data_IF_121094116371
#
_entry.id   IF_121094116371
#
_cell.length_a   1.000
_cell.length_b   1.000
_cell.length_c   1.000
_cell.angle_alpha   90.00
_cell.angle_beta   90.00
_cell.angle_gamma   90.00
#
_symmetry.space_group_name_H-M   'P 1'
#
loop_
_entity.id
_entity.type
_entity.pdbx_description
1 polymer ?
#
# COMPACT_ATOMS: atom_id res chain seq x y z
N UNK A 1 8.13 -29.13 -1.32
CA UNK A 1 8.05 -27.70 -1.49
C UNK A 1 8.16 -27.80 0.38
N UNK A 2 8.98 -26.03 0.73
CA UNK A 2 9.08 -26.26 2.11
C UNK A 2 7.30 -25.26 2.46
N UNK A 3 6.75 -24.99 3.32
CA UNK A 3 5.65 -24.39 3.80
C UNK A 3 5.68 -22.86 3.12
N UNK A 4 4.48 -22.20 2.51
CA UNK A 4 4.03 -21.39 1.99
C UNK A 4 4.00 -20.65 3.37
N UNK A 5 4.56 -19.34 3.58
CA UNK A 5 3.67 -18.07 4.52
C UNK A 5 3.59 -16.78 3.93
N UNK A 6 2.07 -16.71 4.36
CA UNK A 6 1.55 -15.97 4.29
C UNK A 6 1.53 -14.72 5.10
N UNK A 7 1.46 -12.95 5.17
CA UNK A 7 1.13 -12.11 6.02
C UNK A 7 -0.37 -11.70 5.13
N UNK A 8 -1.07 -11.01 6.23
CA UNK A 8 -2.31 -10.39 5.89
C UNK A 8 -2.31 -9.00 7.12
N UNK A 9 -1.64 -7.69 6.59
CA UNK A 9 -2.05 -6.30 7.61
C UNK A 9 -2.29 -5.09 7.13
N UNK A 10 -3.67 -4.87 8.02
CA UNK A 10 -3.90 -3.41 8.31
C UNK A 10 -2.80 -2.33 9.00
N UNK A 11 -2.16 -1.46 8.30
CA UNK A 11 -0.83 -1.16 9.09
C UNK A 11 -1.54 0.44 9.35
N UNK A 12 -2.71 0.44 9.06
CA UNK A 12 -3.05 1.81 9.63
C UNK A 12 -2.24 2.92 8.97
N UNK A 13 -1.55 2.89 7.88
CA UNK A 13 -0.95 3.81 7.11
C UNK A 13 0.32 4.09 8.56
N UNK A 14 0.99 3.31 8.77
CA UNK A 14 2.34 3.02 9.61
C UNK A 14 1.73 3.17 10.54
N UNK A 15 0.79 3.79 11.42
CA UNK A 15 0.65 4.18 12.85
C UNK A 15 0.60 3.33 13.36
N UNK A 16 0.66 2.87 14.50
CA UNK A 16 0.97 2.24 15.97
C UNK A 16 -0.07 2.80 17.11
N UNK A 17 -0.62 1.82 17.49
CA UNK A 17 -1.54 1.90 19.22
C UNK A 17 -0.76 2.84 19.89
N UNK A 18 0.32 3.17 20.04
CA UNK A 18 1.62 4.24 20.15
C UNK A 18 1.29 5.59 20.23
N UNK A 19 0.52 5.66 18.73
CA UNK A 19 -0.26 7.00 17.96
C UNK A 19 1.28 7.32 17.08
N UNK A 20 2.30 6.93 17.37
CA UNK A 20 3.67 6.53 16.19
C UNK A 20 3.51 6.33 15.32
N UNK A 21 3.98 7.04 13.81
CA UNK A 21 3.88 6.53 12.72
C UNK A 21 5.56 6.00 12.68
N UNK A 22 5.13 4.99 12.21
CA UNK A 22 7.06 3.72 12.40
C UNK A 22 6.72 2.94 11.07
N UNK A 23 7.16 2.78 10.13
CA UNK A 23 7.01 1.85 9.09
C UNK A 23 8.22 0.81 9.13
N UNK A 24 8.57 1.23 10.02
CA UNK A 24 10.04 0.40 10.41
C UNK A 24 10.26 -0.94 11.33
N UNK A 25 9.01 -0.20 11.82
CA UNK A 25 8.28 -1.07 12.93
C UNK A 25 6.99 -2.18 12.56
N UNK A 26 6.49 -1.21 11.33
CA UNK A 26 5.01 -2.42 10.43
C UNK A 26 6.60 -3.85 9.35
N UNK A 27 7.54 -3.37 9.18
CA UNK A 27 8.20 -4.30 8.21
C UNK A 27 8.94 -5.21 9.49
N UNK A 28 9.54 -4.77 10.26
CA UNK A 28 9.84 -5.63 11.31
C UNK A 28 8.98 -6.66 11.73
N UNK A 29 7.79 -6.54 11.85
CA UNK A 29 6.28 -7.31 12.48
C UNK A 29 6.36 -8.23 11.40
N UNK A 30 6.40 -7.63 10.14
CA UNK A 30 6.27 -9.00 9.02
C UNK A 30 6.95 -10.57 9.38
N UNK A 31 8.33 -10.22 9.64
CA UNK A 31 9.05 -11.30 9.78
C UNK A 31 9.79 -11.82 8.20
N UNK A 32 9.61 -13.06 8.14
CA UNK A 32 9.99 -13.79 7.14
C UNK A 32 8.65 -14.37 6.36
N UNK A 33 7.81 -13.34 5.94
CA UNK A 33 6.83 -13.87 4.73
C UNK A 33 7.08 -14.38 3.63
N UNK A 34 6.45 -14.74 2.77
CA UNK A 34 6.89 -15.79 1.29
C UNK A 34 5.99 -14.41 0.25
N UNK A 35 4.91 -14.02 1.03
CA UNK A 35 3.69 -13.11 0.35
C UNK A 35 3.08 -12.18 1.29
N UNK A 36 2.80 -11.19 1.12
CA UNK A 36 2.59 -9.98 2.13
C UNK A 36 1.23 -9.16 1.58
N UNK A 37 0.01 -8.99 2.25
CA UNK A 37 -0.75 -8.36 2.17
C UNK A 37 -1.21 -6.84 2.66
N UNK A 38 -0.94 -5.99 2.24
CA UNK A 38 -0.77 -4.69 3.14
C UNK A 38 -2.33 -4.12 3.02
N UNK A 39 -3.32 -3.77 3.86
CA UNK A 39 -4.42 -2.66 3.75
C UNK A 39 -3.64 -1.10 4.21
N UNK A 40 -4.41 -0.19 3.82
CA UNK A 40 -4.50 1.51 4.44
C UNK A 40 -2.83 1.95 4.04
N UNK A 41 -2.45 1.35 3.04
CA UNK A 41 -0.60 2.00 2.78
C UNK A 41 -1.41 3.11 1.99
N UNK A 42 -0.73 4.42 2.09
CA UNK A 42 -1.24 5.76 1.79
C UNK A 42 0.64 6.42 1.09
N UNK A 43 0.11 7.36 0.37
CA UNK A 43 1.20 8.20 -0.75
C UNK A 43 0.50 9.66 -0.38
N UNK A 44 1.69 10.42 0.49
CA UNK A 44 1.91 12.03 0.27
C UNK A 44 0.61 12.31 1.22
N UNK A 45 0.08 12.16 2.29
CA UNK A 45 -0.84 12.24 3.28
C UNK A 45 -0.33 13.39 4.51
N UNK A 46 -0.45 14.18 5.21
CA UNK A 46 0.18 15.16 5.26
C UNK A 46 0.27 14.41 7.28
N UNK A 47 -0.87 13.84 7.52
CA UNK A 47 -0.72 12.61 8.59
C UNK A 47 0.33 11.99 9.13
N UNK A 48 1.01 11.14 8.13
CA UNK A 48 1.94 10.36 7.51
C UNK A 48 3.27 11.12 7.36
N UNK A 49 3.29 12.25 7.09
CA UNK A 49 4.78 12.84 6.70
C UNK A 49 4.99 12.85 5.36
N UNK A 50 4.28 12.85 4.49
CA UNK A 50 3.91 13.46 3.00
C UNK A 50 4.81 12.33 2.31
N UNK A 51 4.49 11.08 3.33
CA UNK A 51 5.65 9.38 2.43
C UNK A 51 5.06 8.70 1.26
N UNK A 52 5.54 8.32 0.27
CA UNK A 52 5.39 7.52 -0.65
C UNK A 52 5.21 6.12 0.34
N UNK A 53 4.44 5.30 0.75
CA UNK A 53 4.42 4.46 2.13
C UNK A 53 5.33 2.92 1.09
N UNK A 54 4.41 2.64 0.34
CA UNK A 54 4.74 1.66 -1.01
C UNK A 54 6.22 1.61 -0.92
N UNK A 55 6.69 3.12 -1.94
CA UNK A 55 8.61 3.17 -2.24
C UNK A 55 9.24 2.35 -1.00
N UNK A 56 8.66 3.37 0.16
CA UNK A 56 9.38 2.97 1.24
C UNK A 56 9.77 1.50 2.31
N UNK A 57 8.45 1.22 2.44
CA UNK A 57 8.12 -0.17 2.66
C UNK A 57 9.19 -1.22 1.36
N UNK A 58 9.15 -1.13 0.21
CA UNK A 58 9.70 -1.66 -0.72
C UNK A 58 11.57 -1.40 -0.97
N UNK A 59 11.20 -0.42 -0.19
CA UNK A 59 12.97 -0.20 -0.06
C UNK A 59 13.54 -1.11 1.44
N UNK A 60 12.93 -1.27 2.43
CA UNK A 60 13.13 -2.08 3.33
C UNK A 60 13.34 -3.31 3.07
N UNK A 61 12.51 -4.39 1.53
CA UNK A 61 11.89 -5.01 1.83
C UNK A 61 12.68 -5.66 0.20
N UNK A 62 13.70 -5.13 -0.34
CA UNK A 62 14.41 -5.05 -1.53
C UNK A 62 14.28 -6.61 -2.33
N UNK A 63 14.36 -7.48 -1.95
CA UNK A 63 14.10 -9.25 -2.18
C UNK A 63 12.89 -9.42 -2.68
N UNK A 64 11.78 -8.61 -2.38
CA UNK A 64 10.49 -8.71 -2.93
C UNK A 64 10.09 -8.00 -4.18
N UNK A 65 9.12 -8.55 -5.15
CA UNK A 65 8.26 -7.96 -6.00
C UNK A 65 7.23 -7.26 -5.24
N UNK A 66 6.45 -6.16 -5.85
CA UNK A 66 5.38 -5.94 -5.37
C UNK A 66 4.78 -4.64 -5.98
N UNK A 67 3.49 -4.61 -6.19
CA UNK A 67 2.93 -3.95 -6.39
C UNK A 67 2.02 -3.04 -5.53
N UNK A 68 1.58 -1.61 -5.66
CA UNK A 68 0.45 -0.95 -4.88
C UNK A 68 -1.04 -0.58 -5.74
N UNK A 69 -1.81 -0.80 -5.60
CA UNK A 69 -3.39 -0.68 -5.98
C UNK A 69 -4.06 0.41 -5.50
N UNK A 70 -3.70 1.70 -5.53
CA UNK A 70 -4.73 2.64 -5.09
C UNK A 70 -6.44 2.82 -5.30
N UNK A 71 -7.02 2.83 -3.58
CA UNK A 71 -8.75 2.76 -4.06
C UNK A 71 -9.08 4.15 -4.41
N UNK A 72 -7.81 5.06 -3.55
CA UNK A 72 -8.29 6.82 -3.68
C UNK A 72 -7.11 7.26 -4.21
N UNK A 73 -7.57 8.29 -5.02
CA UNK A 73 -6.32 9.17 -6.24
C UNK A 73 -6.62 10.51 -6.21
N UNK A 74 -6.27 11.19 -5.56
CA UNK A 74 -6.44 12.87 -5.42
C UNK A 74 -5.46 13.91 -5.79
N UNK A 75 -5.84 14.35 -6.36
CA UNK A 75 -4.52 15.36 -6.79
C UNK A 75 -3.87 16.34 -5.91
N UNK A 76 -2.46 16.30 -5.79
CA UNK A 76 -1.56 17.19 -4.77
C UNK A 76 -0.51 17.88 -5.48
N UNK A 77 -0.92 18.12 -6.53
CA UNK A 77 0.13 19.10 -7.49
C UNK A 77 0.54 20.24 -6.90
N UNK A 78 1.76 20.93 -6.92
CA UNK A 78 1.96 21.68 -6.65
C UNK A 78 2.37 22.67 -7.94
N UNK A 79 2.54 24.30 -8.11
CA UNK A 79 3.02 25.05 -8.53
C UNK A 79 4.33 25.67 -8.20
N UNK A 80 5.23 25.13 -8.74
CA UNK A 80 7.24 25.54 -8.37
C UNK A 80 7.92 26.19 -9.35
N UNK A 81 7.63 27.48 -9.31
CA UNK A 81 8.94 28.37 -10.52
C UNK A 81 8.00 28.29 -11.62
N UNK A 82 6.68 28.49 -11.52
CA UNK A 82 5.94 28.71 -12.71
C UNK A 82 5.98 27.41 -13.90
N UNK A 83 6.05 26.21 -13.05
CA UNK A 83 6.11 24.74 -13.37
C UNK A 83 4.86 23.87 -12.48
N UNK A 84 4.21 22.89 -13.02
CA UNK A 84 3.13 22.30 -12.40
C UNK A 84 4.17 20.99 -11.86
N UNK A 85 4.32 20.39 -10.84
CA UNK A 85 5.09 19.77 -10.47
C UNK A 85 3.95 18.69 -9.80
N UNK A 86 3.59 17.23 -10.93
CA UNK A 86 2.71 16.21 -10.98
C UNK A 86 2.82 15.22 -9.33
N UNK A 87 1.84 15.71 -8.38
CA UNK A 87 1.98 14.97 -7.08
C UNK A 87 0.95 14.44 -7.28
N UNK A 88 0.36 13.62 -6.58
CA UNK A 88 -0.82 11.98 -6.14
C UNK A 88 -0.81 12.56 -4.68
N UNK A 89 -2.00 12.08 -3.91
CA UNK A 89 -2.39 11.72 -2.49
C UNK A 89 -2.94 10.17 -2.52
N UNK A 90 -3.09 8.95 -2.26
CA UNK A 90 -3.31 7.70 -2.88
C UNK A 90 -3.34 6.70 -1.38
N UNK A 91 -4.53 6.41 -1.36
CA UNK A 91 -4.45 5.07 -0.24
C UNK A 91 -5.24 4.10 -0.90
N UNK A 92 -5.03 2.46 -0.24
CA UNK A 92 -4.97 1.44 -0.49
C UNK A 92 -4.73 0.40 -0.13
N UNK A 93 -4.04 -0.83 -1.30
CA UNK A 93 -3.80 -2.01 -0.83
C UNK A 93 -2.35 -2.39 -1.28
N UNK A 94 -1.27 -2.90 -1.00
CA UNK A 94 -0.06 -3.37 -1.48
C UNK A 94 0.38 -5.20 -1.39
N UNK A 95 0.67 -5.48 -2.60
CA UNK A 95 0.74 -6.49 -2.07
C UNK A 95 2.66 -6.79 -2.31
N UNK A 96 3.27 -7.46 -1.72
CA UNK A 96 4.62 -7.91 -1.52
C UNK A 96 4.65 -9.52 -1.81
N UNK A 97 5.49 -10.20 -3.03
CA UNK A 97 5.90 -11.51 -3.68
C UNK A 97 7.54 -11.44 -2.93
N UNK A 98 7.72 -12.88 -2.67
CA UNK A 98 8.72 -13.25 -2.85
C UNK A 98 9.46 -13.56 -4.56
N UNK A 99 8.04 -13.71 -5.08
CA UNK A 99 8.43 -14.60 -6.44
C UNK A 99 7.56 -13.56 -7.49
N UNK A 100 7.95 -13.21 -8.74
CA UNK A 100 7.38 -12.29 -9.80
C UNK A 100 6.10 -11.65 -9.81
N UNK A 101 5.13 -11.50 -9.60
CA UNK A 101 4.08 -10.68 -9.59
C UNK A 101 3.48 -10.31 -11.55
N UNK A 102 2.76 -11.74 -12.17
CA UNK A 102 2.93 -11.60 -13.37
C UNK A 102 1.41 -10.94 -13.82
N UNK A 103 0.54 -10.78 -12.80
CA UNK A 103 -0.29 -9.46 -13.42
C UNK A 103 -0.66 -8.97 -11.96
N UNK A 104 -1.52 -7.98 -12.75
CA UNK A 104 -2.64 -7.67 -11.11
C UNK A 104 -3.52 -6.59 -11.49
N UNK A 105 -4.96 -6.50 -11.11
CA UNK A 105 -6.21 -6.58 -11.39
C UNK A 105 -6.57 -5.19 -10.19
N UNK A 106 -7.22 -4.15 -10.49
CA UNK A 106 -7.43 -3.41 -8.80
C UNK A 106 -8.69 -3.77 -9.58
N UNK A 107 -9.39 -4.18 -8.34
CA UNK A 107 -11.59 -3.68 -8.35
C UNK A 107 -12.02 -3.00 -7.61
N UNK A 108 -12.86 -1.90 -7.99
CA UNK A 108 -13.42 -1.03 -7.42
C UNK A 108 -14.30 -2.04 -6.29
N UNK A 109 -14.10 -1.79 -5.43
CA UNK A 109 -15.36 -2.48 -4.20
C UNK A 109 -16.95 -1.63 -4.14
N UNK A 110 -17.70 -2.36 -3.97
CA UNK A 110 -19.20 -1.48 -3.72
C UNK A 110 -19.40 -0.30 -2.89
N UNK A 111 -19.56 0.73 -3.18
CA UNK A 111 -19.61 1.96 -2.28
C UNK A 111 -21.36 2.47 -2.10
N UNK A 112 -21.25 2.14 -0.77
CA UNK A 112 -22.51 2.74 -0.53
C UNK A 112 -22.64 4.28 -0.49
N UNK A 113 -23.66 4.92 -1.05
CA UNK A 113 -24.15 6.16 -0.77
C UNK A 113 -24.78 6.71 0.25
N UNK A 114 -23.34 6.63 1.45
CA UNK A 114 -23.60 7.43 2.64
C UNK A 114 -23.27 8.88 2.28
N UNK A 115 -24.98 9.99 2.70
CA UNK A 115 -25.17 10.82 2.60
C UNK A 115 -24.83 11.83 3.45
N UNK A 116 -23.66 11.19 4.46
CA UNK A 116 -23.15 12.07 5.87
C UNK A 116 -21.61 11.57 5.79
N UNK A 117 -21.29 10.86 5.31
CA UNK A 117 -20.24 10.12 6.13
C UNK A 117 -19.46 10.07 5.02
N UNK A 118 -17.72 10.14 4.61
CA UNK A 118 -17.09 10.29 3.96
C UNK A 118 -16.69 9.05 3.63
N UNK A 119 -17.36 7.80 2.08
CA UNK A 119 -16.74 6.73 1.77
C UNK A 119 -15.80 6.71 1.40
N UNK A 120 -14.46 6.81 2.09
CA UNK A 120 -13.49 5.68 0.90
C UNK A 120 -13.76 4.99 0.41
N UNK A 121 -13.37 5.03 -1.43
CA UNK A 121 -13.08 3.63 -2.09
C UNK A 121 -12.74 3.14 -1.86
N UNK A 122 -12.96 1.74 -1.60
CA UNK A 122 -12.17 0.24 -1.17
C UNK A 122 -11.82 -0.20 -2.52
N UNK A 123 -10.92 -1.19 -2.45
CA UNK A 123 -10.49 -1.76 -3.52
C UNK A 123 -10.33 -3.14 -2.72
N UNK A 124 -10.22 -4.29 -3.64
CA UNK A 124 -9.90 -5.48 -3.56
C UNK A 124 -8.52 -5.51 -4.97
N UNK A 125 -7.14 -6.13 -4.34
CA UNK A 125 -5.96 -5.83 -5.51
C UNK A 125 -5.73 -7.54 -5.35
N UNK A 126 -5.94 -7.54 -6.80
CA UNK A 126 -5.97 -9.25 -7.02
C UNK A 126 -4.32 -9.01 -8.03
N UNK A 127 -3.73 -10.64 -7.51
CA UNK A 127 -2.28 -10.69 -8.21
C UNK A 127 -2.42 -12.13 -8.53
N UNK A 128 -1.93 -12.04 -10.01
CA UNK A 128 -0.90 -13.42 -10.09
C UNK A 128 0.07 -13.63 -9.57
N UNK A 129 0.43 -14.82 -9.15
CA UNK A 129 2.47 -14.89 -8.49
C UNK A 129 2.79 -16.00 -9.50
N UNK A 130 4.13 -15.97 -9.94
CA UNK A 130 4.50 -16.94 -10.32
C UNK A 130 4.68 -18.14 -8.95
N UNK A 131 4.68 -19.63 -9.37
CA UNK A 131 4.93 -20.52 -8.10
C UNK A 131 5.84 -20.35 -8.53
N UNK A 132 7.28 -20.86 -6.60
CA UNK A 132 8.08 -21.40 -6.87
C UNK A 132 8.16 -22.68 -7.75
N UNK A 133 9.62 -23.00 -8.00
CA UNK A 133 10.12 -24.03 -8.73
C UNK A 133 9.86 -25.38 -7.74
#
# INVERSE_FOLDING_TARGET
>A
MGLLRLASYNIQYGKGKDGRYDLQRIVADLGDRDIIALQEVEVNFHRSGMVDQPAVIAGMLPHMHWVYGPGINIDASEMQAGRVIQRRRQYGNMVLSRWPILSTVTHPLPKLALARVFHQQRVLLETVIATPD
#
